data_IF_878292981115
#
_entry.id   IF_878292981115
#
_cell.length_a   1.000
_cell.length_b   1.000
_cell.length_c   1.000
_cell.angle_alpha   90.00
_cell.angle_beta   90.00
_cell.angle_gamma   90.00
#
_symmetry.space_group_name_H-M   'P 1'
#
loop_
_entity.id
_entity.type
_entity.pdbx_description
1 polymer ?
#
# COMPACT_ATOMS: atom_id res chain seq x y z
N UNK A 1 -52.99 -6.77 34.40
CA UNK A 1 -51.90 -6.00 34.68
C UNK A 1 -50.63 -6.77 35.10
N UNK A 2 -49.38 -6.86 33.92
CA UNK A 2 -48.53 -5.95 33.25
C UNK A 2 -47.79 -7.12 32.35
N UNK A 3 -48.13 -6.55 30.91
CA UNK A 3 -47.10 -7.22 29.40
C UNK A 3 -45.87 -6.47 29.59
N UNK A 4 -45.38 -7.62 29.30
CA UNK A 4 -43.87 -6.91 28.71
C UNK A 4 -42.91 -5.88 28.42
N UNK A 5 -41.84 -6.07 28.81
CA UNK A 5 -40.68 -4.81 29.12
C UNK A 5 -39.16 -5.44 29.23
N UNK A 6 -38.75 -6.32 28.79
CA UNK A 6 -37.20 -6.76 28.11
C UNK A 6 -36.95 -7.11 26.93
N UNK A 7 -37.17 -6.79 25.98
CA UNK A 7 -37.24 -6.84 24.78
C UNK A 7 -36.46 -6.05 23.65
N UNK A 8 -35.90 -5.08 24.30
CA UNK A 8 -35.78 -3.93 23.95
C UNK A 8 -34.04 -3.26 23.66
N UNK A 9 -33.25 -4.06 24.62
CA UNK A 9 -31.85 -3.67 24.53
C UNK A 9 -30.76 -4.64 23.90
N UNK A 10 -31.27 -5.70 23.58
CA UNK A 10 -30.05 -6.41 22.54
C UNK A 10 -30.06 -6.30 21.40
N UNK A 11 -30.90 -5.42 20.54
CA UNK A 11 -30.69 -5.11 18.67
C UNK A 11 -29.56 -4.16 18.17
N UNK A 12 -29.27 -3.08 19.31
CA UNK A 12 -28.34 -2.06 19.53
C UNK A 12 -27.23 -2.40 19.22
N UNK A 13 -26.22 -3.56 19.97
CA UNK A 13 -24.74 -4.34 20.06
C UNK A 13 -24.57 -4.97 18.90
N UNK A 14 -25.88 -6.10 18.07
CA UNK A 14 -25.95 -6.57 16.90
C UNK A 14 -25.24 -5.76 16.14
N UNK A 15 -25.76 -4.36 15.63
CA UNK A 15 -25.15 -3.58 14.66
C UNK A 15 -24.15 -2.81 15.01
N UNK A 16 -23.75 -2.85 15.50
CA UNK A 16 -22.19 -1.97 15.86
C UNK A 16 -21.06 -3.58 15.44
N UNK A 17 -21.22 -4.69 15.90
CA UNK A 17 -20.25 -5.66 15.40
C UNK A 17 -20.30 -5.38 14.09
N UNK A 18 -21.46 -6.17 13.57
CA UNK A 18 -21.30 -5.71 11.57
C UNK A 18 -20.16 -4.89 11.29
N UNK A 19 -20.53 -3.43 11.62
CA UNK A 19 -19.60 -2.35 11.08
C UNK A 19 -18.25 -1.95 11.69
N UNK A 20 -18.22 -2.86 13.01
CA UNK A 20 -16.62 -2.66 13.45
C UNK A 20 -15.57 -4.01 12.24
N UNK A 21 -16.45 -5.02 12.22
CA UNK A 21 -15.76 -6.21 11.13
C UNK A 21 -15.89 -5.50 9.68
N UNK A 22 -16.65 -4.76 9.17
CA UNK A 22 -16.64 -4.13 7.92
C UNK A 22 -15.33 -3.29 7.81
N UNK A 23 -15.30 -2.43 8.93
CA UNK A 23 -14.01 -1.32 8.74
C UNK A 23 -12.43 -2.45 9.32
N UNK A 24 -12.30 -3.15 10.09
CA UNK A 24 -11.47 -4.15 9.98
C UNK A 24 -11.00 -4.60 8.58
N UNK A 25 -11.93 -5.35 7.54
CA UNK A 25 -11.79 -6.04 6.36
C UNK A 25 -10.97 -4.75 5.63
N UNK A 26 -11.70 -3.66 5.91
CA UNK A 26 -11.36 -2.03 4.84
C UNK A 26 -9.53 -2.12 4.89
N UNK A 27 -9.60 -1.91 6.53
CA UNK A 27 -7.95 -1.52 6.47
C UNK A 27 -6.87 -2.89 6.37
N UNK A 28 -7.52 -4.12 6.18
CA UNK A 28 -6.64 -5.21 5.56
C UNK A 28 -6.34 -4.37 4.59
N UNK A 29 -7.23 -4.07 3.46
CA UNK A 29 -6.99 -3.87 2.03
C UNK A 29 -6.18 -2.87 1.61
N UNK A 30 -5.91 -1.96 3.09
CA UNK A 30 -4.90 -0.66 2.67
C UNK A 30 -3.85 -0.82 2.56
N UNK A 31 -3.04 -1.35 1.69
CA UNK A 31 -1.29 -0.59 1.49
C UNK A 31 -0.46 -2.02 1.73
N UNK A 32 -0.24 -2.93 1.00
CA UNK A 32 0.79 -3.56 0.70
C UNK A 32 1.16 -2.75 -0.70
N UNK A 33 2.87 -2.24 -0.71
CA UNK A 33 3.29 -1.80 -1.82
C UNK A 33 3.18 -2.78 -2.78
N UNK A 34 2.55 -3.02 -3.61
CA UNK A 34 2.78 -4.69 -4.83
C UNK A 34 3.74 -4.49 -5.46
N UNK A 35 4.63 -5.77 -4.66
CA UNK A 35 5.56 -6.00 -5.63
C UNK A 35 5.02 -6.66 -7.13
N UNK A 36 5.49 -6.02 -7.98
CA UNK A 36 5.37 -6.90 -9.75
C UNK A 36 5.03 -8.25 -9.53
N UNK A 37 4.49 -8.60 -10.28
CA UNK A 37 3.95 -9.89 -10.56
C UNK A 37 5.18 -11.05 -10.85
N UNK A 38 5.85 -10.46 -11.82
CA UNK A 38 6.97 -10.99 -13.02
C UNK A 38 8.39 -11.36 -11.69
N UNK A 39 8.42 -10.95 -10.16
CA UNK A 39 8.98 -10.58 -9.27
C UNK A 39 9.25 -12.22 -8.24
N UNK A 40 9.47 -13.33 -8.77
CA UNK A 40 9.64 -14.46 -7.83
C UNK A 40 10.46 -13.92 -6.80
N UNK A 41 11.97 -13.81 -7.14
CA UNK A 41 12.71 -13.61 -5.85
C UNK A 41 13.50 -12.13 -6.02
N UNK A 42 13.27 -11.56 -4.76
CA UNK A 42 13.74 -10.34 -4.62
C UNK A 42 14.07 -9.75 -2.97
N UNK A 43 15.01 -9.13 -3.24
CA UNK A 43 15.23 -8.66 -1.72
C UNK A 43 15.15 -7.03 -1.37
N UNK A 44 13.79 -6.15 -0.57
CA UNK A 44 13.84 -5.21 -0.13
C UNK A 44 14.84 -4.04 0.11
N UNK A 45 15.40 -3.17 -0.50
CA UNK A 45 16.35 -2.49 -0.62
C UNK A 45 16.13 -1.33 0.11
N UNK A 46 15.07 -0.59 -0.41
CA UNK A 46 14.74 0.74 -0.52
C UNK A 46 12.97 0.92 -0.02
N UNK A 47 12.24 1.13 0.37
CA UNK A 47 11.10 1.62 0.33
C UNK A 47 10.25 1.62 -1.09
N UNK A 48 9.88 0.80 -1.43
CA UNK A 48 9.06 0.33 -3.01
C UNK A 48 10.38 -0.06 -3.65
N UNK A 49 11.17 -0.15 -3.31
CA UNK A 49 12.37 -0.66 -4.63
C UNK A 49 13.16 -2.30 -3.65
N UNK A 50 13.23 -3.25 -5.00
CA UNK A 50 13.66 -4.68 -5.17
C UNK A 50 15.03 -4.68 -5.53
N UNK A 51 15.67 -5.56 -5.00
CA UNK A 51 16.95 -5.73 -6.16
C UNK A 51 16.55 -7.51 -6.34
N UNK A 52 16.81 -7.56 -7.95
CA UNK A 52 16.49 -8.50 -9.00
C UNK A 52 16.96 -9.56 -8.35
N UNK A 53 16.37 -10.90 -7.48
CA UNK A 53 17.03 -12.18 -8.00
C UNK A 53 17.10 -13.19 -8.56
N UNK A 54 15.61 -13.16 -8.86
CA UNK A 54 14.74 -13.91 -10.03
C UNK A 54 13.40 -13.23 -10.55
N UNK A 55 13.31 -13.46 -11.78
CA UNK A 55 12.22 -12.79 -12.58
C UNK A 55 11.57 -14.19 -13.43
N UNK A 56 9.61 -14.32 -13.01
CA UNK A 56 9.51 -15.10 -14.25
C UNK A 56 9.31 -14.63 -15.27
N UNK A 57 9.75 -15.00 -16.43
CA UNK A 57 9.43 -13.80 -17.51
C UNK A 57 7.82 -14.22 -18.02
N UNK A 58 7.11 -15.89 -18.06
CA UNK A 58 5.72 -15.87 -18.11
C UNK A 58 4.68 -15.14 -17.47
N UNK A 59 5.18 -14.06 -16.53
CA UNK A 59 4.27 -12.94 -16.33
C UNK A 59 4.87 -11.50 -16.86
N UNK A 60 5.14 -11.37 -17.85
CA UNK A 60 5.22 -10.42 -18.83
C UNK A 60 4.31 -9.71 -19.56
N UNK A 61 4.15 -8.78 -19.37
CA UNK A 61 3.07 -8.50 -20.61
C UNK A 61 4.73 -7.93 -22.23
N UNK A 62 4.02 -7.60 -23.59
CA UNK A 62 4.74 -7.82 -24.28
C UNK A 62 5.83 -7.06 -24.48
N UNK A 63 6.01 -5.80 -23.95
CA UNK A 63 7.14 -4.72 -23.69
C UNK A 63 7.67 -5.15 -22.85
N UNK A 64 7.19 -5.48 -21.54
CA UNK A 64 8.23 -6.26 -20.74
C UNK A 64 8.86 -6.94 -21.38
N UNK A 65 8.83 -7.98 -22.01
CA UNK A 65 9.28 -9.41 -22.75
C UNK A 65 9.88 -8.51 -23.63
N UNK A 66 9.72 -7.65 -24.66
CA UNK A 66 10.70 -6.95 -25.50
C UNK A 66 11.97 -6.28 -24.88
N UNK A 67 11.40 -5.70 -23.96
CA UNK A 67 12.77 -5.15 -22.99
C UNK A 67 13.62 -5.94 -22.32
N UNK A 68 13.19 -6.95 -21.68
CA UNK A 68 13.75 -8.14 -21.25
C UNK A 68 14.73 -9.05 -21.84
N UNK A 69 14.38 -8.89 -23.08
CA UNK A 69 14.55 -9.88 -24.05
C UNK A 69 16.05 -8.97 -24.81
N UNK A 70 15.60 -7.75 -24.68
CA UNK A 70 16.90 -6.62 -25.70
C UNK A 70 17.90 -6.66 -24.15
N UNK A 71 17.57 -6.32 -22.85
CA UNK A 71 18.39 -5.89 -22.16
C UNK A 71 19.00 -6.80 -21.06
N UNK A 72 18.51 -8.21 -21.10
CA UNK A 72 18.09 -9.02 -19.49
C UNK A 72 17.03 -8.50 -18.17
N UNK A 73 17.55 -9.23 -17.09
CA UNK A 73 17.18 -8.53 -16.15
C UNK A 73 17.76 -7.17 -15.33
N UNK A 74 17.38 -6.76 -14.92
CA UNK A 74 16.79 -5.16 -14.18
C UNK A 74 18.07 -5.47 -13.09
N UNK A 75 19.04 -4.69 -12.64
CA UNK A 75 19.01 -5.04 -11.11
C UNK A 75 18.72 -4.66 -10.24
N UNK A 76 17.95 -3.45 -10.12
CA UNK A 76 16.49 -3.20 -9.07
C UNK A 76 15.16 -2.84 -9.93
N UNK A 77 14.08 -3.06 -9.54
CA UNK A 77 12.79 -2.63 -9.56
C UNK A 77 12.28 -1.39 -8.69
N UNK A 78 11.84 -0.63 -9.20
CA UNK A 78 11.19 0.44 -8.15
C UNK A 78 10.02 1.08 -8.41
N UNK A 79 9.07 0.87 -7.38
CA UNK A 79 7.42 1.31 -7.27
C UNK A 79 7.63 2.78 -7.41
N UNK A 80 7.25 3.56 -8.81
CA UNK A 80 6.48 4.66 -8.16
C UNK A 80 5.07 4.85 -8.66
N UNK A 81 4.82 6.24 -8.36
CA UNK A 81 3.45 6.95 -8.85
C UNK A 81 3.04 7.93 -9.52
N UNK A 82 2.84 8.09 -10.17
CA UNK A 82 2.26 9.48 -11.52
C UNK A 82 2.23 10.93 -10.67
N UNK A 83 2.05 11.92 -10.50
CA UNK A 83 1.70 12.79 -10.11
C UNK A 83 0.34 13.20 -9.82
N UNK A 84 -0.56 13.38 -10.63
CA UNK A 84 -1.97 13.12 -10.71
C UNK A 84 -2.94 12.29 -11.15
N UNK A 85 -2.55 10.98 -11.75
CA UNK A 85 -3.70 10.14 -11.41
C UNK A 85 -3.31 9.19 -10.67
N UNK A 86 -2.01 8.88 -9.92
CA UNK A 86 -1.15 8.09 -8.57
C UNK A 86 -1.15 6.84 -9.06
N UNK A 87 -1.50 6.25 -10.38
CA UNK A 87 -0.60 5.06 -11.36
C UNK A 87 0.35 4.77 -10.68
N UNK A 88 0.59 3.03 -10.61
CA UNK A 88 1.68 2.74 -10.48
C UNK A 88 2.50 2.35 -11.98
N UNK A 89 3.16 3.42 -11.56
CA UNK A 89 4.84 3.29 -12.47
C UNK A 89 5.95 2.08 -12.08
N UNK A 90 6.33 0.95 -12.63
CA UNK A 90 7.39 0.30 -12.35
C UNK A 90 8.60 0.46 -13.17
N UNK A 91 9.51 1.25 -12.23
CA UNK A 91 10.95 1.21 -13.47
C UNK A 91 11.92 -0.08 -13.10
N UNK A 92 12.58 -0.22 -14.22
CA UNK A 92 13.22 -1.09 -14.18
C UNK A 92 14.84 -0.25 -14.01
N UNK A 93 15.88 -0.78 -13.60
CA UNK A 93 17.04 0.33 -13.26
C UNK A 93 18.10 -0.50 -13.76
N UNK A 94 18.83 -0.48 -14.23
CA UNK A 94 19.78 -1.26 -15.15
C UNK A 94 21.11 -0.48 -14.75
N UNK A 95 22.07 -0.78 -13.77
CA UNK A 95 23.11 -0.26 -13.18
C UNK A 95 24.28 -1.40 -13.97
N UNK A 96 24.84 -0.89 -14.27
CA UNK A 96 26.30 -1.32 -15.31
C UNK A 96 27.27 -1.03 -14.99
N UNK A 97 28.67 -1.81 -14.50
CA UNK A 97 29.90 -1.20 -14.08
C UNK A 97 30.38 -0.02 -14.72
N UNK A 98 30.33 -0.07 -15.97
CA UNK A 98 31.04 0.90 -17.08
C UNK A 98 30.21 1.53 -18.18
N UNK A 99 28.78 1.65 -17.47
CA UNK A 99 27.70 3.08 -18.05
C UNK A 99 27.13 3.56 -17.43
N UNK A 100 26.33 4.56 -17.68
CA UNK A 100 25.66 4.94 -17.13
C UNK A 100 24.43 4.18 -16.58
N UNK A 101 23.56 4.64 -15.81
CA UNK A 101 22.48 3.98 -14.88
C UNK A 101 21.12 4.29 -15.83
N UNK A 102 20.91 3.26 -16.55
CA UNK A 102 19.51 3.18 -18.01
C UNK A 102 18.15 3.00 -16.75
N UNK A 103 16.95 3.69 -17.40
CA UNK A 103 15.75 3.22 -16.22
C UNK A 103 14.47 3.18 -17.68
N UNK A 104 14.51 2.06 -17.59
CA UNK A 104 12.57 1.93 -18.57
C UNK A 104 11.78 1.95 -17.75
N UNK A 105 10.45 2.52 -18.05
CA UNK A 105 9.85 3.00 -17.27
C UNK A 105 8.18 2.19 -17.63
N UNK A 106 7.50 1.67 -17.06
CA UNK A 106 6.17 0.55 -17.18
C UNK A 106 5.13 1.24 -16.41
N UNK A 107 4.03 1.29 -17.15
CA UNK A 107 2.54 1.59 -16.85
C UNK A 107 1.68 0.68 -16.77
N UNK A 108 1.24 -0.71 -16.48
CA UNK A 108 1.07 -1.60 -16.69
C UNK A 108 1.03 -2.08 -17.79
N UNK A 109 2.23 -2.81 -17.31
CA UNK A 109 2.96 -3.00 -18.29
C UNK A 109 3.69 -2.72 -19.75
N UNK A 110 2.81 -1.80 -19.88
CA UNK A 110 3.62 -0.95 -21.27
C UNK A 110 4.83 0.10 -21.50
N UNK A 111 5.36 0.07 -21.88
CA UNK A 111 7.00 0.95 -21.65
C UNK A 111 6.13 2.14 -22.02
N UNK A 112 6.53 2.76 -21.22
CA UNK A 112 6.38 4.48 -21.50
C UNK A 112 7.90 5.63 -21.52
N UNK A 113 8.06 6.18 -22.38
CA UNK A 113 8.86 7.28 -22.62
C UNK A 113 9.35 7.86 -21.63
N UNK A 114 8.30 8.73 -21.24
CA UNK A 114 8.56 9.80 -20.00
C UNK A 114 6.88 9.74 -18.99
N UNK A 115 6.99 9.47 -18.14
CA UNK A 115 5.91 9.53 -17.28
C UNK A 115 6.12 11.01 -15.49
N UNK A 116 5.25 11.81 -15.83
CA UNK A 116 5.94 12.77 -14.18
C UNK A 116 5.52 11.88 -13.09
N UNK A 117 6.81 11.42 -12.70
CA UNK A 117 6.70 10.77 -11.41
C UNK A 117 6.55 11.70 -10.12
N UNK A 118 6.01 10.94 -9.33
CA UNK A 118 5.96 11.80 -8.01
C UNK A 118 7.02 11.18 -7.02
N UNK A 119 8.39 12.02 -6.68
CA UNK A 119 8.77 11.85 -6.07
C UNK A 119 9.04 11.00 -4.57
N UNK A 120 8.01 11.47 -3.98
CA UNK A 120 6.82 10.57 -2.85
C UNK A 120 6.18 8.96 -3.22
N UNK A 121 6.35 8.07 -3.30
CA UNK A 121 5.66 6.96 -3.34
C UNK A 121 4.84 6.43 -2.21
N UNK A 122 4.80 7.22 -1.05
CA UNK A 122 4.23 7.17 -0.25
C UNK A 122 2.42 6.73 -1.05
N UNK A 123 1.76 5.91 -0.47
CA UNK A 123 0.47 5.78 -0.70
C UNK A 123 -0.55 7.26 -0.29
N UNK A 124 -0.33 7.73 0.42
CA UNK A 124 -1.29 8.49 1.41
C UNK A 124 -0.67 10.45 0.92
N UNK A 125 -1.36 11.44 0.38
CA UNK A 125 -1.08 12.73 0.33
C UNK A 125 -0.74 13.20 2.09
N UNK A 126 0.88 13.60 1.71
CA UNK A 126 1.43 14.83 3.20
C UNK A 126 0.09 15.36 4.02
N UNK A 127 -1.25 15.77 3.74
CA UNK A 127 -1.89 16.72 4.11
C UNK A 127 -2.79 15.44 4.71
N UNK A 128 -3.34 14.29 4.34
CA UNK A 128 -4.14 13.23 5.15
C UNK A 128 -3.15 12.55 5.92
N UNK A 129 -1.95 12.39 5.81
CA UNK A 129 -0.70 11.93 6.79
C UNK A 129 -1.07 12.44 7.87
N UNK A 130 -0.86 14.01 8.20
CA UNK A 130 -1.49 14.57 9.21
C UNK A 130 -2.03 14.24 10.18
N UNK A 131 -3.44 14.78 8.92
CA UNK A 131 -4.67 14.70 9.67
C UNK A 131 -4.64 12.93 10.34
N UNK A 132 -4.79 11.96 9.78
CA UNK A 132 -4.35 10.44 9.87
C UNK A 132 -3.77 10.66 11.21
N UNK A 133 -2.29 11.23 11.59
CA UNK A 133 -1.69 10.94 12.68
C UNK A 133 -2.14 11.40 13.57
N UNK A 134 -3.22 12.67 13.45
CA UNK A 134 -4.00 13.32 14.31
C UNK A 134 -4.70 12.94 15.15
N UNK A 135 -5.59 12.02 14.47
CA UNK A 135 -7.02 11.20 14.47
C UNK A 135 -6.63 10.07 14.94
N UNK A 136 -5.24 9.43 15.26
CA UNK A 136 -5.02 8.28 15.89
C UNK A 136 -4.49 8.74 17.72
N UNK A 137 -3.85 9.94 17.84
CA UNK A 137 -3.52 10.29 18.67
C UNK A 137 -4.80 11.01 19.69
N UNK A 138 -5.66 11.63 19.16
CA UNK A 138 -7.16 11.56 19.75
C UNK A 138 -7.94 10.31 20.35
N UNK A 139 -7.62 9.46 19.02
CA UNK A 139 -8.34 8.46 19.31
C UNK A 139 -7.95 7.52 20.64
N UNK A 140 -6.51 7.54 20.56
CA UNK A 140 -5.76 7.14 22.18
C UNK A 140 -6.22 7.44 23.42
N UNK A 141 -5.83 8.98 23.59
CA UNK A 141 -6.30 9.38 24.44
C UNK A 141 -8.34 9.47 24.92
N UNK A 142 -8.52 9.51 24.04
CA UNK A 142 -9.99 9.20 24.20
C UNK A 142 -10.35 7.77 24.79
N UNK A 143 -9.82 6.68 24.60
CA UNK A 143 -9.85 5.91 25.23
C UNK A 143 -9.34 4.88 26.38
N UNK A 144 -8.36 5.79 26.95
CA UNK A 144 -7.23 6.01 28.26
C UNK A 144 -8.06 6.60 29.19
N UNK A 145 -8.40 7.96 29.15
CA UNK A 145 -9.23 8.54 30.04
C UNK A 145 -10.54 8.15 30.88
N UNK A 146 -11.16 7.37 30.27
CA UNK A 146 -12.18 6.30 31.00
C UNK A 146 -11.92 5.41 31.70
N UNK A 147 -11.17 4.72 31.34
CA UNK A 147 -10.10 3.77 31.81
C UNK A 147 -9.70 4.09 33.21
N UNK A 148 -9.00 4.98 32.96
CA UNK A 148 -8.02 5.71 33.72
C UNK A 148 -9.37 6.23 35.37
N UNK A 149 -10.30 7.01 35.09
CA UNK A 149 -11.57 7.37 35.78
C UNK A 149 -12.17 5.95 36.22
N UNK A 150 -11.95 5.62 35.25
CA UNK A 150 -12.88 3.72 36.17
C UNK A 150 -11.72 2.82 37.71
N UNK A 151 -10.75 3.39 37.35
CA UNK A 151 -9.65 2.84 38.07
C UNK A 151 -9.32 3.67 39.56
N UNK A 152 -9.79 4.91 39.70
CA UNK A 152 -9.79 5.59 40.45
C UNK A 152 -11.41 5.71 41.25
N UNK A 153 -11.98 5.29 40.56
CA UNK A 153 -12.86 5.30 41.17
C UNK A 153 -13.70 4.23 42.28
N UNK A 154 -13.13 3.05 41.62
CA UNK A 154 -12.76 1.32 42.82
C UNK A 154 -11.45 1.12 43.79
#
# INVERSE_FOLDING_TARGET
MEILKTGRRNRVWSRHWKIGWACLLLLIMAGCASKPAYLRKATPTLENRWKVEEIDPSRFSEDEKAVYESRGAPTYVRLFRTLHTREKVYAWIYDYPDKPVEIVLFIDGRRVEDAPLDPNPSLLKESTRLTLRNISVIAGIVSIVPLILLLVLL
#
